data_IF_711161882898
#
_entry.id   IF_711161882898
#
_cell.length_a   1.000
_cell.length_b   1.000
_cell.length_c   1.000
_cell.angle_alpha   90.00
_cell.angle_beta   90.00
_cell.angle_gamma   90.00
#
_symmetry.space_group_name_H-M   'P 1'
#
loop_
_entity.id
_entity.type
_entity.pdbx_description
1 polymer ?
#
# COMPACT_ATOMS: atom_id res chain seq x y z
N UNK A 1 -44.38 -1.69 -2.12
CA UNK A 1 -42.50 -1.47 -1.79
C UNK A 1 -42.22 -2.77 -1.14
N UNK A 2 -41.42 -3.17 -1.92
CA UNK A 2 -40.39 -4.61 -1.92
C UNK A 2 -39.37 -4.36 -0.42
N UNK A 3 -39.67 -5.31 0.67
CA UNK A 3 -38.51 -5.35 1.53
C UNK A 3 -37.61 -5.78 1.12
N UNK A 4 -36.42 -4.85 1.10
CA UNK A 4 -34.89 -5.81 1.15
C UNK A 4 -34.73 -5.76 2.35
N UNK A 5 -34.53 -7.13 2.39
CA UNK A 5 -33.99 -7.75 3.56
C UNK A 5 -32.42 -6.79 3.90
N UNK A 6 -32.65 -6.85 5.24
CA UNK A 6 -31.28 -5.80 5.81
C UNK A 6 -30.53 -7.27 6.00
N UNK A 7 -29.66 -7.07 5.48
CA UNK A 7 -28.28 -8.04 5.21
C UNK A 7 -27.27 -7.13 6.02
N UNK A 8 -27.44 -7.16 7.67
CA UNK A 8 -26.47 -7.14 8.50
C UNK A 8 -25.51 -8.32 8.60
N UNK A 9 -24.22 -8.04 8.60
CA UNK A 9 -23.22 -8.96 8.80
C UNK A 9 -22.98 -9.33 9.98
N UNK A 10 -23.57 -10.97 10.07
CA UNK A 10 -22.98 -11.77 11.45
C UNK A 10 -22.10 -10.63 12.50
N UNK A 11 -21.94 -10.15 13.79
CA UNK A 11 -20.90 -9.84 14.37
C UNK A 11 -19.87 -10.25 14.55
N UNK A 12 -19.83 -11.63 14.51
CA UNK A 12 -18.98 -13.01 14.97
C UNK A 12 -18.07 -13.18 13.49
N UNK A 13 -18.99 -13.40 12.99
CA UNK A 13 -18.34 -12.94 10.81
C UNK A 13 -17.40 -11.89 11.13
N UNK A 14 -17.94 -10.69 11.18
CA UNK A 14 -17.18 -9.56 11.19
C UNK A 14 -16.15 -9.70 11.94
N UNK A 15 -16.24 -9.69 13.32
CA UNK A 15 -14.66 -9.92 13.96
C UNK A 15 -13.93 -11.09 13.75
N UNK A 16 -14.30 -11.92 13.04
CA UNK A 16 -13.74 -13.09 12.29
C UNK A 16 -12.70 -12.34 11.53
N UNK A 17 -13.47 -11.70 9.96
CA UNK A 17 -12.88 -11.13 8.88
C UNK A 17 -11.19 -9.83 9.20
N UNK A 18 -11.82 -9.24 10.18
CA UNK A 18 -11.49 -7.69 10.71
C UNK A 18 -10.25 -8.61 11.02
N UNK A 19 -10.04 -9.48 12.05
CA UNK A 19 -8.99 -9.78 12.51
C UNK A 19 -7.94 -10.98 11.70
N UNK A 20 -8.85 -11.69 11.05
CA UNK A 20 -8.22 -12.15 9.71
C UNK A 20 -7.37 -11.07 8.52
N UNK A 21 -7.92 -10.04 8.00
CA UNK A 21 -7.36 -8.99 7.36
C UNK A 21 -6.35 -8.09 8.25
N UNK A 22 -5.87 -7.97 9.91
CA UNK A 22 -5.14 -7.60 10.27
C UNK A 22 -3.95 -8.38 10.45
N UNK A 23 -4.27 -9.79 11.12
CA UNK A 23 -3.55 -10.89 10.86
C UNK A 23 -2.47 -10.92 8.89
N UNK A 24 -3.50 -10.80 8.32
CA UNK A 24 -2.71 -10.94 7.12
C UNK A 24 -1.53 -9.57 6.75
N UNK A 25 -1.77 -8.48 7.03
CA UNK A 25 -0.76 -7.40 7.10
C UNK A 25 0.59 -7.49 8.18
N UNK A 26 -0.40 -8.25 9.32
CA UNK A 26 1.21 -8.43 9.92
C UNK A 26 2.09 -9.13 9.53
N UNK A 27 1.28 -10.42 8.80
CA UNK A 27 1.94 -11.52 8.39
C UNK A 27 2.94 -10.84 7.29
N UNK A 28 2.20 -9.69 6.34
CA UNK A 28 3.29 -9.11 5.57
C UNK A 28 4.30 -8.49 5.86
N UNK A 29 4.31 -7.77 7.02
CA UNK A 29 5.17 -7.22 7.31
C UNK A 29 6.18 -7.62 8.40
N UNK A 30 6.27 -9.22 8.57
CA UNK A 30 6.87 -10.08 9.02
C UNK A 30 7.80 -10.64 7.77
N UNK A 31 7.05 -10.91 7.00
CA UNK A 31 7.73 -11.02 5.68
C UNK A 31 8.86 -10.53 4.65
N UNK A 32 8.51 -8.89 5.22
CA UNK A 32 8.98 -7.88 4.47
C UNK A 32 10.92 -8.11 5.48
N UNK A 33 10.30 -7.92 7.47
CA UNK A 33 11.73 -8.08 7.81
C UNK A 33 12.50 -9.29 7.60
N UNK A 34 11.68 -10.50 7.59
CA UNK A 34 12.67 -11.59 7.29
C UNK A 34 13.29 -11.53 6.11
N UNK A 35 13.07 -10.78 4.71
CA UNK A 35 13.71 -10.81 3.69
C UNK A 35 14.65 -9.72 3.37
N UNK A 36 14.58 -8.72 4.04
CA UNK A 36 14.83 -7.38 3.58
C UNK A 36 16.28 -7.12 3.85
N UNK A 37 17.18 -6.76 3.06
CA UNK A 37 18.92 -6.39 3.37
C UNK A 37 18.49 -5.31 3.84
N UNK A 38 18.05 -4.39 3.35
CA UNK A 38 18.13 -3.06 3.72
C UNK A 38 17.63 -2.38 5.15
N UNK A 39 19.02 -1.55 5.79
CA UNK A 39 19.13 -1.62 6.97
C UNK A 39 17.88 -0.61 7.63
N UNK A 40 17.23 0.26 6.46
CA UNK A 40 16.21 1.52 6.88
C UNK A 40 14.84 0.50 7.08
N UNK A 41 14.63 -0.42 6.19
CA UNK A 41 13.67 -1.91 6.37
C UNK A 41 13.44 -2.17 7.14
N UNK A 42 14.39 -2.86 7.91
CA UNK A 42 14.92 -3.87 8.68
C UNK A 42 14.48 -2.95 10.31
N UNK A 43 14.79 -1.39 10.16
CA UNK A 43 14.40 -0.51 11.27
C UNK A 43 12.85 0.12 11.38
N UNK A 44 12.01 -0.76 10.31
CA UNK A 44 10.70 -0.39 10.39
C UNK A 44 10.27 0.52 9.58
N UNK A 45 10.92 1.10 8.43
CA UNK A 45 10.46 2.08 7.68
C UNK A 45 9.76 1.35 6.56
N UNK A 46 8.71 0.98 6.65
CA UNK A 46 8.19 0.46 5.56
C UNK A 46 6.42 0.79 6.30
N UNK A 47 5.33 -0.13 5.09
CA UNK A 47 3.88 -0.26 5.91
C UNK A 47 3.25 -0.99 5.43
N UNK A 48 2.22 -1.81 5.61
CA UNK A 48 1.34 -2.57 4.51
C UNK A 48 -0.17 -2.20 4.45
N UNK A 49 -0.48 -2.68 3.50
CA UNK A 49 -2.45 -2.46 3.88
C UNK A 49 -3.14 -3.58 2.68
N UNK A 50 -4.68 -3.43 3.00
CA UNK A 50 -5.17 -4.39 1.94
C UNK A 50 -6.59 -3.24 1.65
N UNK A 51 -6.82 -3.14 0.55
CA UNK A 51 -7.67 -1.95 0.14
C UNK A 51 -8.74 -2.78 -0.60
N UNK A 52 -10.16 -2.00 -0.70
CA UNK A 52 -11.15 -2.45 -1.19
C UNK A 52 -10.80 -2.30 -2.46
N UNK A 53 -11.65 -2.76 -3.83
CA UNK A 53 -12.04 -2.51 -4.89
C UNK A 53 -11.68 -0.88 -5.20
N UNK A 54 -12.01 0.01 -4.88
CA UNK A 54 -12.16 1.55 -4.51
C UNK A 54 -10.91 2.03 -4.12
N UNK A 55 -10.13 1.01 -3.97
CA UNK A 55 -9.02 1.64 -3.49
C UNK A 55 -9.45 2.01 -1.72
N UNK A 56 -9.90 2.05 -1.25
CA UNK A 56 -10.23 2.61 0.58
C UNK A 56 -9.54 1.58 1.01
N UNK A 57 -8.87 2.02 2.71
CA UNK A 57 -8.36 1.23 3.54
C UNK A 57 -9.40 0.38 4.35
N UNK A 58 -8.84 -0.82 3.96
CA UNK A 58 -9.58 -2.07 4.79
C UNK A 58 -8.77 -2.63 5.96
N UNK A 59 -7.17 -2.55 5.89
CA UNK A 59 -6.35 -3.07 6.69
C UNK A 59 -5.55 -2.29 6.73
N UNK A 60 -4.73 -1.81 7.85
CA UNK A 60 -3.17 -1.65 8.01
C UNK A 60 -2.41 -2.51 9.33
N UNK A 61 -1.07 -2.61 9.17
CA UNK A 61 -0.33 -3.26 10.10
C UNK A 61 -0.28 -2.73 11.43
N UNK A 62 -0.19 -3.42 12.78
CA UNK A 62 -0.39 -2.83 13.58
C UNK A 62 1.15 -2.04 14.38
N UNK A 63 1.79 -1.99 13.49
CA UNK A 63 3.32 -1.45 14.07
C UNK A 63 3.46 -0.81 12.71
N UNK A 64 2.67 -0.36 11.86
CA UNK A 64 2.82 0.35 10.62
C UNK A 64 3.32 2.10 10.95
N UNK A 65 4.31 2.98 10.44
CA UNK A 65 4.28 4.22 10.75
C UNK A 65 3.57 5.06 10.52
N UNK A 66 2.66 6.12 11.45
CA UNK A 66 1.70 6.66 11.25
C UNK A 66 1.63 7.79 9.80
N UNK A 67 3.03 7.89 9.08
CA UNK A 67 2.75 8.96 8.02
C UNK A 67 2.40 7.95 6.91
N UNK A 68 2.52 6.43 7.02
CA UNK A 68 2.08 5.94 5.72
C UNK A 68 0.60 4.89 5.56
N UNK A 69 0.37 5.03 7.19
CA UNK A 69 -1.16 5.15 7.60
C UNK A 69 -2.10 5.92 6.87
N UNK A 70 -1.97 6.93 7.18
CA UNK A 70 -2.52 8.38 6.45
C UNK A 70 -2.61 8.41 4.55
N UNK A 71 -1.89 7.44 4.11
CA UNK A 71 -1.14 8.09 2.85
C UNK A 71 -1.63 6.55 1.81
N UNK A 72 -1.44 5.47 2.11
CA UNK A 72 -1.08 4.62 1.47
C UNK A 72 -2.44 4.23 0.25
N UNK A 73 -3.67 4.29 0.96
CA UNK A 73 -4.77 4.48 0.17
C UNK A 73 -4.74 5.20 -0.73
N UNK A 74 -4.28 6.53 -0.89
CA UNK A 74 -4.26 7.57 -1.99
C UNK A 74 -3.43 7.29 -3.33
N UNK A 75 -2.24 6.48 -2.71
CA UNK A 75 -1.47 5.84 -4.26
C UNK A 75 -2.35 4.61 -4.66
N UNK A 76 -2.95 3.92 -3.91
CA UNK A 76 -4.03 2.99 -4.58
C UNK A 76 -5.20 3.37 -5.46
N UNK A 77 -5.62 4.17 -5.08
CA UNK A 77 -6.45 4.88 -5.38
C UNK A 77 -5.86 5.91 -7.20
N UNK A 78 -4.66 6.31 -7.34
CA UNK A 78 -3.89 6.62 -8.26
C UNK A 78 -3.38 5.81 -9.27
N UNK A 79 -2.73 4.40 -9.11
CA UNK A 79 -2.75 3.54 -9.63
C UNK A 79 -3.90 2.85 -10.01
N UNK A 80 -5.61 2.93 -9.55
CA UNK A 80 -6.83 2.21 -10.19
C UNK A 80 -7.13 3.55 -11.29
N UNK A 81 -6.87 4.48 -10.84
CA UNK A 81 -7.24 6.09 -11.71
C UNK A 81 -6.30 5.88 -13.23
N UNK A 82 -5.16 5.60 -13.05
CA UNK A 82 -4.64 5.60 -14.05
C UNK A 82 -4.46 4.08 -15.36
N UNK A 83 -4.41 3.17 -14.41
CA UNK A 83 -5.08 1.84 -15.44
C UNK A 83 -5.83 1.54 -14.92
N UNK A 84 -6.98 2.14 -14.70
CA UNK A 84 -8.35 1.95 -15.00
C UNK A 84 -9.18 1.06 -16.29
N UNK A 85 -9.59 0.03 -16.45
CA UNK A 85 -9.76 -0.80 -17.59
C UNK A 85 -8.61 -1.85 -17.83
N UNK A 86 -7.53 -1.67 -17.29
CA UNK A 86 -6.30 -2.77 -17.67
C UNK A 86 -5.86 -3.25 -16.67
N UNK A 87 -6.15 -3.76 -15.62
CA UNK A 87 -5.49 -4.28 -14.54
C UNK A 87 -6.06 -5.88 -14.73
N UNK A 88 -4.95 -6.68 -14.97
CA UNK A 88 -5.03 -8.39 -15.12
C UNK A 88 -4.88 -9.02 -13.53
N UNK A 89 -5.16 -10.44 -13.49
CA UNK A 89 -4.57 -10.70 -12.65
C UNK A 89 -3.18 -11.73 -12.46
N UNK A 90 -2.63 -11.11 -12.00
CA UNK A 90 -1.03 -11.00 -11.86
C UNK A 90 0.21 -10.39 -11.94
N UNK A 91 -0.73 -8.86 -12.26
CA UNK A 91 -0.37 -7.37 -12.07
C UNK A 91 0.39 -7.73 -11.11
N UNK A 92 1.18 -6.28 -11.46
CA UNK A 92 2.15 -5.70 -9.93
C UNK A 92 2.69 -4.06 -10.33
N UNK A 93 2.26 -3.19 -10.06
CA UNK A 93 2.24 -2.00 -10.23
C UNK A 93 3.60 -0.81 -9.36
N UNK A 94 4.02 -0.26 -9.62
CA UNK A 94 5.23 0.26 -8.76
C UNK A 94 4.84 1.91 -8.93
N UNK A 95 4.73 2.21 -7.56
CA UNK A 95 4.52 4.06 -7.96
C UNK A 95 5.50 4.51 -6.51
N UNK A 96 6.22 5.73 -6.47
CA UNK A 96 6.55 6.12 -5.91
C UNK A 96 6.45 8.06 -5.81
N UNK A 97 5.34 8.60 -6.53
CA UNK A 97 5.28 9.83 -7.11
C UNK A 97 4.55 10.70 -5.47
N UNK A 98 5.25 11.21 -5.12
CA UNK A 98 5.00 12.19 -4.16
C UNK A 98 3.95 12.78 -4.65
N UNK A 99 3.66 13.19 -5.38
CA UNK A 99 2.28 14.18 -5.93
C UNK A 99 0.83 13.39 -5.82
N UNK A 100 1.02 12.14 -6.61
CA UNK A 100 -0.02 11.24 -6.36
C UNK A 100 -0.13 10.27 -5.10
N UNK A 101 -0.07 11.20 -4.15
CA UNK A 101 -0.13 10.88 -2.43
C UNK A 101 1.05 9.88 -1.87
N UNK A 102 2.14 9.87 -2.22
CA UNK A 102 3.27 9.32 -1.97
C UNK A 102 4.05 10.51 -1.04
N UNK A 103 4.85 10.31 0.17
CA UNK A 103 5.21 10.77 1.44
C UNK A 103 6.82 11.60 0.63
N UNK A 104 7.61 11.07 -0.17
CA UNK A 104 8.50 11.45 -0.78
C UNK A 104 9.01 10.59 -1.88
N UNK A 105 9.92 10.61 -2.93
CA UNK A 105 10.58 9.88 -3.64
C UNK A 105 10.79 8.08 -3.89
N UNK A 106 11.50 8.35 -2.14
CA UNK A 106 12.20 7.45 -1.39
C UNK A 106 11.02 6.37 -0.74
N UNK A 107 10.06 6.17 -0.84
CA UNK A 107 8.91 5.76 0.00
C UNK A 107 8.39 4.92 -1.96
N UNK A 108 8.57 3.82 -1.87
CA UNK A 108 8.20 3.26 -3.13
C UNK A 108 7.18 2.04 -2.34
N UNK A 109 6.00 1.91 -3.34
CA UNK A 109 4.73 1.35 -3.17
C UNK A 109 4.72 0.31 -3.79
N UNK A 110 4.74 -0.71 -3.89
CA UNK A 110 4.19 -1.96 -4.68
C UNK A 110 2.52 -2.35 -4.33
N UNK A 111 1.82 -2.18 -5.37
CA UNK A 111 0.30 -2.34 -5.81
C UNK A 111 -0.14 -3.46 -6.50
N UNK A 112 -0.54 -4.71 -5.93
CA UNK A 112 -1.68 -5.81 -7.04
C UNK A 112 -2.66 -5.74 -6.24
N UNK A 113 -3.20 -5.95 -7.37
CA UNK A 113 -4.94 -6.08 -7.67
C UNK A 113 -5.43 -7.77 -7.03
N UNK A 114 -5.93 -7.96 -6.24
CA UNK A 114 -6.44 -9.27 -6.12
C UNK A 114 -7.52 -9.35 -6.36
N UNK A 115 -8.07 -10.38 -7.14
CA UNK A 115 -9.01 -11.31 -7.71
C UNK A 115 -9.48 -12.31 -6.83
N UNK A 116 -11.44 -12.43 -7.46
CA UNK A 116 -11.41 -13.71 -6.72
C UNK A 116 -12.31 -13.90 -8.32
N UNK A 117 -11.67 -15.15 -8.99
CA UNK A 117 -12.38 -15.44 -10.74
C UNK A 117 -11.50 -14.12 -11.63
N UNK A 118 -12.84 -13.81 -12.02
CA UNK A 118 -12.38 -12.88 -12.58
C UNK A 118 -12.84 -11.37 -12.23
N UNK A 119 -13.03 -11.26 -11.20
CA UNK A 119 -13.61 -10.12 -10.57
C UNK A 119 -13.18 -9.55 -9.44
N UNK A 120 -12.29 -8.40 -9.37
CA UNK A 120 -11.67 -7.30 -8.80
C UNK A 120 -12.18 -7.46 -7.38
N UNK A 121 -11.36 -7.71 -6.35
CA UNK A 121 -12.31 -7.50 -5.10
C UNK A 121 -11.44 -6.76 -4.05
N UNK A 122 -10.19 -6.11 -4.67
CA UNK A 122 -9.52 -5.35 -3.40
C UNK A 122 -8.37 -5.29 -4.14
N UNK A 123 -7.02 -4.70 -3.43
CA UNK A 123 -5.77 -4.71 -3.63
C UNK A 123 -4.95 -4.98 -2.36
N UNK A 124 -3.61 -5.76 -2.43
CA UNK A 124 -2.52 -5.73 -1.49
C UNK A 124 -1.76 -4.70 -1.83
N UNK A 125 -0.85 -3.45 -0.73
CA UNK A 125 0.34 -2.78 -0.87
C UNK A 125 1.33 -2.65 0.14
N UNK A 126 2.83 -2.71 -0.51
CA UNK A 126 3.25 -2.79 0.54
C UNK A 126 3.95 -1.49 0.03
N UNK A 127 4.86 -0.57 0.95
CA UNK A 127 5.49 0.39 1.42
C UNK A 127 6.74 0.00 1.80
N UNK A 128 7.99 0.44 1.14
CA UNK A 128 9.02 0.29 1.85
C UNK A 128 9.78 1.50 1.75
N UNK A 129 11.13 2.10 2.65
CA UNK A 129 11.68 3.03 2.26
C UNK A 129 13.03 2.53 1.59
N UNK A 130 13.44 3.48 0.20
CA UNK A 130 13.86 2.96 -0.43
C UNK A 130 15.40 3.72 -0.53
N UNK A 131 16.86 2.93 0.00
CA UNK A 131 17.99 4.28 0.82
C UNK A 131 18.51 4.85 -0.36
N UNK A 132 18.28 4.58 -1.33
CA UNK A 132 18.86 5.35 -2.80
C UNK A 132 17.86 5.51 -3.81
N UNK A 133 17.46 6.27 -4.77
CA UNK A 133 16.82 6.02 -6.22
C UNK A 133 17.73 6.92 -7.20
N UNK A 134 18.91 6.59 -7.30
CA UNK A 134 19.58 7.09 -8.28
C UNK A 134 19.97 9.23 -8.39
N UNK A 135 19.21 9.90 -7.48
CA UNK A 135 20.17 10.71 -6.90
C UNK A 135 20.79 11.77 -7.29
N UNK A 136 20.36 13.12 -7.75
CA UNK A 136 21.66 13.54 -7.78
C UNK A 136 22.60 13.78 -6.32
N UNK A 137 22.55 13.30 -5.47
CA UNK A 137 23.47 13.15 -4.47
C UNK A 137 23.62 11.78 -3.53
N UNK A 138 24.37 10.51 -3.74
CA UNK A 138 23.93 9.52 -2.83
C UNK A 138 23.04 9.50 -1.77
N UNK A 139 22.13 8.67 -1.65
CA UNK A 139 21.15 8.53 -0.41
C UNK A 139 19.81 8.99 -0.57
N UNK A 140 18.64 9.20 0.50
CA UNK A 140 17.41 9.34 0.21
C UNK A 140 17.18 10.49 0.47
N UNK A 141 17.85 11.75 0.34
CA UNK A 141 17.80 13.52 0.49
C UNK A 141 18.64 14.19 0.10
N UNK A 142 18.47 15.02 -1.07
CA UNK A 142 19.25 16.09 -1.39
C UNK A 142 18.56 17.26 -0.34
N UNK A 143 19.04 17.70 0.22
CA UNK A 143 18.97 18.65 1.24
C UNK A 143 18.96 20.21 0.25
N UNK A 144 19.62 19.90 -0.54
CA UNK A 144 20.33 21.20 -1.61
C UNK A 144 19.43 21.46 -3.14
N UNK A 145 18.26 20.69 -3.02
CA UNK A 145 17.40 20.54 -3.86
C UNK A 145 16.55 21.19 -4.18
N UNK A 146 16.32 22.13 -5.16
CA UNK A 146 15.53 23.58 -5.26
C UNK A 146 14.40 23.12 -6.24
N UNK A 147 14.26 22.24 -6.78
CA UNK A 147 13.36 21.67 -7.83
C UNK A 147 13.34 19.63 -7.90
N UNK A 148 12.03 19.69 -8.40
CA UNK A 148 11.88 18.08 -8.08
C UNK A 148 13.11 16.96 -8.72
N UNK A 149 13.63 17.80 -9.69
CA UNK A 149 14.36 17.15 -10.56
C UNK A 149 15.66 16.62 -10.03
N UNK A 150 16.33 17.21 -8.82
CA UNK A 150 16.95 16.72 -8.07
C UNK A 150 16.94 15.91 -6.69
N UNK A 151 15.60 15.93 -6.40
CA UNK A 151 15.22 15.06 -5.47
C UNK A 151 15.17 13.14 -5.64
N UNK A 152 14.92 13.18 -6.53
CA UNK A 152 15.33 11.33 -6.88
C UNK A 152 16.64 10.99 -7.18
#
# INVERSE_FOLDING_TARGET
MKNTPNQDLDPVTFEVLKNSFITSVDQMAEQMLRTCYSFVIYNRDFSNGLHDADGNCVAQGNSDIAVHVGTLHYTCKDVIRVFKGDMYPGDVYAINDPYAGGTHFSDVRLIRPIFDEETLIGFSQSNGHWSDLGGSVPGSFNVAAHEMFGEA
#
